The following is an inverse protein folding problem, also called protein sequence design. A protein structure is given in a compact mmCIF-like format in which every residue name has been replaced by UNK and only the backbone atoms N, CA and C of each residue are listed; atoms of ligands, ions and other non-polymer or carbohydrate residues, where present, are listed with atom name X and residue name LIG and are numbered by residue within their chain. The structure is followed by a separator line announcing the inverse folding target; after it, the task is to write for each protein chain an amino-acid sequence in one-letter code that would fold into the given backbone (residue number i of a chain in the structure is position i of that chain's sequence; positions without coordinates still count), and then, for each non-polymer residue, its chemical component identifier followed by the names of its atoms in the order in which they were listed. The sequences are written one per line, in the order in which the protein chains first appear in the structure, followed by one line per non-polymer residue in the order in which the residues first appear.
data_IF_571625583274
#
_entry.id   IF_571625583274
#
_cell.length_a   1.000
_cell.length_b   1.000
_cell.length_c   1.000
_cell.angle_alpha   90.00
_cell.angle_beta   90.00
_cell.angle_gamma   90.00
#
_symmetry.space_group_name_H-M   'P 1'
#
loop_
_entity.id
_entity.type
_entity.pdbx_description
1 polymer ?
#
# COMPACT_ATOMS: atom_id res chain seq x y z
N UNK A 1 -5.94 -6.33 -20.67
CA UNK A 1 -6.55 -5.42 -19.37
C UNK A 1 -7.03 -6.53 -18.16
N UNK A 2 -6.08 -6.22 -17.43
CA UNK A 2 -6.45 -6.53 -15.71
C UNK A 2 -7.45 -6.27 -15.11
N UNK A 3 -8.21 -6.76 -14.30
CA UNK A 3 -9.65 -6.27 -13.16
C UNK A 3 -8.67 -6.16 -11.78
N UNK A 4 -8.59 -5.07 -10.90
CA UNK A 4 -8.02 -5.00 -9.93
C UNK A 4 -9.12 -6.07 -9.08
N UNK A 5 -10.74 -5.96 -9.21
CA UNK A 5 -11.46 -6.61 -8.15
C UNK A 5 -11.15 -8.46 -8.79
N UNK A 6 -10.31 -8.55 -9.21
CA UNK A 6 -9.81 -10.54 -9.69
C UNK A 6 -8.57 -10.62 -8.80
N UNK A 7 -7.31 -9.47 -8.34
CA UNK A 7 -6.69 -9.57 -7.94
C UNK A 7 -6.29 -9.81 -6.49
N UNK A 8 -5.05 -10.76 -6.58
CA UNK A 8 -5.30 -11.23 -4.97
C UNK A 8 -5.27 -10.45 -4.21
N UNK A 9 -5.29 -9.81 -2.23
CA UNK A 9 -5.47 -8.95 -1.88
C UNK A 9 -3.88 -9.49 -0.90
N UNK A 10 -3.50 -8.58 -0.44
CA UNK A 10 -2.72 -8.46 0.69
C UNK A 10 -2.91 -8.43 2.22
N UNK A 11 -3.44 -9.47 3.00
CA UNK A 11 -4.04 -9.22 3.97
C UNK A 11 -3.21 -9.46 5.47
N UNK A 12 -1.79 -9.57 4.68
CA UNK A 12 -0.99 -9.65 6.13
C UNK A 12 0.12 -9.30 5.95
N UNK A 13 1.21 -8.89 6.28
CA UNK A 13 2.56 -8.32 6.69
C UNK A 13 3.74 -9.55 5.88
N UNK A 14 3.12 -10.87 6.43
CA UNK A 14 4.04 -11.72 5.56
C UNK A 14 3.66 -11.84 4.17
N UNK A 15 2.68 -11.89 3.73
CA UNK A 15 2.09 -11.91 1.88
C UNK A 15 2.69 -10.64 1.47
N UNK A 16 2.58 -9.49 2.06
CA UNK A 16 3.09 -8.02 1.53
C UNK A 16 4.85 -8.54 1.48
N UNK A 17 6.00 -9.04 2.48
CA UNK A 17 6.96 -9.02 2.53
C UNK A 17 7.64 -10.26 1.51
N UNK A 18 6.74 -11.25 1.27
CA UNK A 18 6.48 -12.33 0.31
C UNK A 18 6.75 -11.88 -1.60
N UNK A 19 5.73 -11.05 -1.18
CA UNK A 19 5.38 -10.61 -2.83
C UNK A 19 6.54 -9.70 -3.54
N UNK A 20 6.88 -9.79 -5.11
CA UNK A 20 7.75 -9.48 -5.99
C UNK A 20 7.78 -8.30 -6.08
N UNK A 21 6.11 -7.65 -6.72
CA UNK A 21 5.63 -7.17 -6.95
C UNK A 21 4.14 -6.40 -6.51
N UNK A 22 3.54 -5.83 -5.97
CA UNK A 22 2.96 -4.98 -5.32
C UNK A 22 2.02 -3.70 -6.27
N UNK A 23 0.74 -4.11 -5.95
CA UNK A 23 -0.48 -2.44 -6.48
C UNK A 23 -0.51 -2.20 -5.63
N UNK A 24 -0.63 -0.78 -5.12
CA UNK A 24 -1.57 -0.02 -4.26
C UNK A 24 -2.38 0.86 -4.62
N UNK A 25 -3.69 0.51 -4.60
CA UNK A 25 -4.78 1.37 -4.95
C UNK A 25 -5.19 2.03 -3.61
N UNK A 26 -6.19 3.45 -4.52
CA UNK A 26 -6.20 4.06 -3.18
C UNK A 26 -6.96 5.30 -4.59
N UNK A 27 -7.62 6.14 -3.73
CA UNK A 27 -8.70 6.76 -4.42
C UNK A 27 -8.63 8.52 -3.98
N UNK A 28 -8.13 9.60 -4.95
CA UNK A 28 -7.88 10.97 -4.67
C UNK A 28 -9.34 11.66 -4.77
N UNK A 29 -9.39 12.75 -3.80
CA UNK A 29 -10.45 13.52 -4.47
C UNK A 29 -9.26 14.75 -4.50
N UNK A 30 -10.73 15.12 -5.74
CA UNK A 30 -9.98 16.03 -6.81
C UNK A 30 -10.40 17.72 -6.29
N UNK A 31 -10.60 17.95 -5.34
CA UNK A 31 -11.63 18.89 -4.62
C UNK A 31 -12.16 19.84 -5.65
N UNK A 32 -12.51 20.88 -5.42
CA UNK A 32 -12.75 22.26 -6.00
C UNK A 32 -12.28 22.54 -7.63
N UNK A 33 -12.39 21.59 -8.16
CA UNK A 33 -11.14 21.71 -9.28
C UNK A 33 -12.54 22.42 -10.44
N UNK A 34 -12.57 23.17 -11.42
CA UNK A 34 -12.97 24.32 -12.52
C UNK A 34 -14.01 23.18 -12.79
N UNK A 35 -15.25 23.05 -13.68
CA UNK A 35 -15.90 21.97 -13.98
C UNK A 35 -15.25 21.64 -15.64
N UNK A 36 -14.03 22.34 -16.36
CA UNK A 36 -13.95 21.68 -17.54
C UNK A 36 -12.60 20.75 -17.13
N UNK A 37 -12.02 21.00 -16.30
CA UNK A 37 -11.24 20.28 -15.15
C UNK A 37 -11.60 19.06 -14.79
N UNK A 38 -12.66 18.80 -14.20
CA UNK A 38 -13.35 17.75 -13.89
C UNK A 38 -13.80 16.85 -15.17
N UNK A 39 -14.43 17.80 -16.14
CA UNK A 39 -14.66 17.36 -17.57
C UNK A 39 -13.29 16.35 -17.94
N UNK A 40 -12.40 16.95 -17.98
CA UNK A 40 -11.50 16.50 -18.46
C UNK A 40 -10.54 15.21 -17.97
N UNK A 41 -10.50 15.24 -16.28
CA UNK A 41 -10.33 14.30 -15.67
C UNK A 41 -11.16 12.99 -15.47
N UNK A 42 -12.59 13.49 -15.69
CA UNK A 42 -13.01 12.15 -16.37
C UNK A 42 -13.18 11.23 -17.55
N UNK A 43 -12.77 12.44 -18.17
CA UNK A 43 -12.36 11.63 -19.96
C UNK A 43 -11.37 11.08 -20.43
N UNK A 44 -9.89 11.67 -19.65
CA UNK A 44 -8.65 10.53 -19.90
C UNK A 44 -7.82 10.35 -18.63
N UNK A 45 -8.42 10.92 -17.29
CA UNK A 45 -7.79 10.02 -16.11
C UNK A 45 -8.69 9.11 -15.07
N UNK A 46 -9.68 8.66 -15.71
CA UNK A 46 -10.72 7.36 -14.89
C UNK A 46 -11.31 7.74 -14.03
N UNK A 47 -11.24 9.36 -13.86
CA UNK A 47 -11.91 9.72 -12.88
C UNK A 47 -13.60 9.43 -12.49
N UNK A 48 -14.33 9.55 -11.79
CA UNK A 48 -15.75 9.45 -11.64
C UNK A 48 -16.59 10.66 -10.53
N UNK A 49 -17.60 10.47 -10.47
CA UNK A 49 -18.39 10.93 -9.57
C UNK A 49 -18.97 10.56 -8.25
N UNK A 50 -18.76 10.59 -7.02
CA UNK A 50 -19.62 9.90 -6.23
C UNK A 50 -19.62 10.90 -5.12
N UNK A 51 -20.71 11.36 -4.07
CA UNK A 51 -21.45 12.15 -3.53
C UNK A 51 -21.61 13.48 -3.86
N UNK A 52 -21.54 14.35 -5.30
CA UNK A 52 -21.74 15.24 -5.85
C UNK A 52 -19.58 15.90 -6.01
N UNK A 53 -18.95 14.58 -5.33
CA UNK A 53 -17.60 15.17 -5.42
C UNK A 53 -16.88 14.04 -6.47
N UNK A 54 -15.77 14.70 -6.99
CA UNK A 54 -14.87 14.23 -8.08
C UNK A 54 -13.53 13.22 -7.29
N UNK A 55 -13.65 12.17 -7.80
CA UNK A 55 -12.72 11.73 -7.74
C UNK A 55 -11.31 10.78 -8.69
N UNK A 56 -10.41 10.54 -8.07
CA UNK A 56 -9.76 10.03 -8.91
C UNK A 56 -9.08 8.52 -8.16
N UNK A 57 -9.27 7.46 -9.30
CA UNK A 57 -8.39 5.93 -8.34
C UNK A 57 -6.44 6.54 -9.32
N UNK A 58 -5.99 6.18 -7.91
CA UNK A 58 -4.54 6.03 -7.99
C UNK A 58 -4.72 4.56 -8.11
N UNK A 59 -3.46 4.13 -9.02
CA UNK A 59 -2.58 3.22 -9.03
C UNK A 59 -1.44 2.56 -8.80
N UNK A 60 -0.58 2.63 -7.84
CA UNK A 60 1.20 2.35 -7.57
C UNK A 60 1.78 1.14 -7.79
N UNK A 61 2.30 0.79 -8.40
CA UNK A 61 2.84 -0.30 -8.47
C UNK A 61 4.53 -0.21 -8.16
N UNK A 62 4.93 -1.37 -7.75
CA UNK A 62 6.70 -1.36 -6.74
C UNK A 62 6.59 -2.68 -6.36
N UNK A 63 7.86 -2.50 -5.65
CA UNK A 63 8.38 -3.80 -5.01
C UNK A 63 7.61 -3.04 -3.27
N UNK A 64 7.41 -4.45 -2.38
CA UNK A 64 7.29 -4.12 -0.71
C UNK A 64 8.35 -3.19 -0.32
N UNK A 65 9.70 -3.28 -0.53
CA UNK A 65 11.02 -2.13 -0.08
C UNK A 65 10.37 -0.67 -1.12
N UNK A 66 10.51 -0.61 -1.65
CA UNK A 66 10.21 0.33 -2.45
C UNK A 66 8.98 1.47 -1.48
N UNK A 67 7.95 0.76 -1.53
CA UNK A 67 6.43 1.33 -0.91
C UNK A 67 6.97 1.89 0.24
N UNK A 68 7.37 0.76 0.96
CA UNK A 68 8.09 1.15 2.62
C UNK A 68 9.18 2.44 2.59
N UNK A 69 10.36 2.67 1.36
CA UNK A 69 10.86 3.61 1.62
C UNK A 69 10.27 5.16 1.28
N UNK A 70 9.63 5.17 0.11
CA UNK A 70 8.67 6.15 0.42
C UNK A 70 7.97 6.76 0.85
N UNK A 71 7.53 5.79 2.25
CA UNK A 71 6.93 6.36 3.41
C UNK A 71 6.91 7.65 3.74
N UNK A 72 5.65 8.76 3.84
CA UNK A 72 5.92 10.26 4.46
C UNK A 72 6.75 10.83 3.12
N UNK A 73 6.37 10.53 1.72
CA UNK A 73 7.38 11.26 1.09
C UNK A 73 5.96 11.55 -0.27
N UNK A 74 5.83 12.82 -0.36
CA UNK A 74 4.82 13.03 -1.66
C UNK A 74 5.24 12.42 -2.63
N UNK A 75 4.15 11.69 -3.45
CA UNK A 75 3.72 11.60 -4.39
C UNK A 75 2.77 12.28 -5.52
N UNK A 76 3.49 13.40 -6.57
CA UNK A 76 2.85 13.91 -6.83
C UNK A 76 2.20 13.55 -8.20
N UNK A 77 1.03 13.43 -8.57
CA UNK A 77 0.32 13.24 -9.95
C UNK A 77 0.12 15.12 -10.35
N UNK A 78 0.91 14.86 -11.45
CA UNK A 78 0.72 15.94 -12.34
C UNK A 78 0.06 15.42 -13.55
N UNK A 79 -1.25 16.08 -13.20
CA UNK A 79 -2.51 16.16 -14.75
C UNK A 79 -2.23 16.99 -15.69
N UNK A 80 -2.81 16.99 -16.43
CA UNK A 80 -2.65 18.00 -18.12
C UNK A 80 -3.60 19.16 -17.24
N UNK A 81 -3.11 20.61 -17.91
CA UNK A 81 -3.84 21.80 -17.53
C UNK A 81 -3.20 22.42 -15.77
N UNK A 82 -2.06 21.61 -15.78
CA UNK A 82 -1.71 22.46 -14.22
C UNK A 82 -2.15 21.69 -13.08
N UNK A 83 -3.20 20.82 -12.98
CA UNK A 83 -3.54 20.28 -12.16
C UNK A 83 -2.72 19.31 -11.05
N UNK A 84 -2.92 19.29 -9.77
CA UNK A 84 -1.58 18.77 -9.42
C UNK A 84 -1.69 18.40 -7.84
N UNK A 85 -1.86 17.29 -7.64
CA UNK A 85 -2.43 16.93 -6.59
C UNK A 85 -1.40 15.61 -5.73
N UNK A 86 -1.59 15.78 -4.02
CA UNK A 86 -0.05 15.01 -3.92
C UNK A 86 -0.76 14.01 -3.26
N UNK A 87 -0.24 12.63 -3.08
CA UNK A 87 -0.69 11.61 -2.29
C UNK A 87 0.30 11.09 -1.45
N UNK A 88 0.31 11.13 -0.48
CA UNK A 88 1.08 10.83 0.51
C UNK A 88 0.65 9.23 1.46
N UNK A 89 1.31 8.23 1.39
CA UNK A 89 1.46 6.81 1.69
C UNK A 89 2.10 7.22 3.18
N UNK A 90 1.36 6.79 4.32
CA UNK A 90 1.87 7.28 5.43
C UNK A 90 2.93 6.32 6.22
N UNK A 91 2.77 5.29 5.26
CA UNK A 91 3.90 4.28 6.24
C UNK A 91 3.23 3.08 7.26
N UNK A 92 1.96 3.40 7.20
CA UNK A 92 1.03 2.44 8.11
C UNK A 92 0.32 1.45 7.17
N UNK A 93 1.30 0.08 7.21
CA UNK A 93 1.12 -1.40 6.65
C UNK A 93 0.09 -1.57 7.14
N UNK A 94 -0.56 -1.45 8.05
CA UNK A 94 -1.72 -2.02 8.95
C UNK A 94 -2.91 -1.61 8.50
N UNK A 95 -2.52 -0.33 7.87
CA UNK A 95 -3.63 0.51 8.22
C UNK A 95 -3.96 0.47 6.30
N UNK A 96 -3.26 0.20 5.58
CA UNK A 96 -2.96 -0.06 4.21
C UNK A 96 -3.69 -1.14 4.40
N UNK A 97 -3.28 -2.45 4.47
CA UNK A 97 -3.87 -3.41 4.93
C UNK A 97 -5.51 -4.15 5.28
N UNK A 98 -5.54 -3.13 6.25
CA UNK A 98 -7.35 -3.29 6.51
C UNK A 98 -7.93 -2.39 5.50
N UNK A 99 -7.71 -1.63 5.01
CA UNK A 99 -8.23 -0.88 3.90
C UNK A 99 -8.39 -1.45 2.72
N UNK A 100 -6.96 -2.31 2.62
CA UNK A 100 -7.68 -3.30 1.43
C UNK A 100 -7.12 -2.80 0.14
N UNK A 101 -6.16 -2.07 0.47
CA UNK A 101 -5.22 -1.23 -0.88
C UNK A 101 -3.87 -1.84 -1.23
N UNK A 102 -3.76 -2.63 -0.65
CA UNK A 102 -2.49 -4.09 -1.27
C UNK A 102 -3.53 -4.81 -1.91
N UNK A 103 -2.49 -5.18 -3.03
CA UNK A 103 -2.57 -5.80 -3.85
C UNK A 103 -1.31 -7.05 -4.25
N UNK A 104 -1.33 -8.23 -4.27
CA UNK A 104 -0.10 -9.45 -4.51
C UNK A 104 -0.46 -9.38 -6.84
N UNK A 105 1.00 -8.69 -7.39
CA UNK A 105 0.95 -8.89 -8.46
C UNK A 105 2.18 -9.19 -9.10
N UNK A 106 2.67 -10.22 -7.90
CA UNK A 106 3.98 -10.69 -8.61
C UNK A 106 4.03 -11.91 -9.50
N UNK A 107 2.65 -12.69 -10.07
CA UNK A 107 2.81 -12.68 -11.43
C UNK A 107 2.82 -12.41 -12.72
N UNK A 108 2.63 -10.97 -12.75
CA UNK A 108 3.01 -9.24 -13.60
C UNK A 108 4.51 -9.04 -13.58
N UNK A 109 5.17 -9.67 -12.74
CA UNK A 109 6.93 -8.93 -12.76
C UNK A 109 6.87 -9.78 -14.30
N UNK A 110 8.18 -8.43 -14.49
CA UNK A 110 8.40 -8.15 -15.89
C UNK A 110 7.83 -7.84 -17.37
N UNK A 111 6.57 -7.75 -16.88
CA UNK A 111 5.91 -7.63 -18.00
C UNK A 111 5.99 -5.96 -17.83
N UNK A 112 6.27 -5.61 -19.42
CA UNK A 112 6.85 -4.12 -20.04
C UNK A 112 5.55 -3.33 -19.56
N UNK A 113 3.96 -3.59 -19.87
CA UNK A 113 3.02 -2.98 -19.51
C UNK A 113 2.02 -3.45 -18.21
N UNK A 114 1.23 -3.04 -17.86
CA UNK A 114 0.44 -3.37 -17.02
C UNK A 114 -1.11 -2.29 -17.13
N UNK A 115 -2.07 -2.68 -17.55
CA UNK A 115 -2.95 -1.92 -18.07
C UNK A 115 -4.27 -2.46 -17.26
N UNK A 116 -4.90 -1.32 -16.66
CA UNK A 116 -6.12 -1.97 -15.76
C UNK A 116 -7.50 -2.13 -16.51
N UNK A 117 -8.70 -2.26 -16.05
CA UNK A 117 -9.90 -2.12 -16.16
C UNK A 117 -9.98 -0.78 -15.85
N UNK A 118 -11.11 -0.02 -15.75
CA UNK A 118 -12.05 0.69 -15.32
C UNK A 118 -13.02 0.51 -14.24
N UNK A 119 -13.29 -0.23 -13.14
CA UNK A 119 -13.80 -0.74 -12.81
C UNK A 119 -14.61 0.76 -11.27
N UNK A 120 -15.30 1.24 -11.63
CA UNK A 120 -15.87 2.54 -11.12
C UNK A 120 -16.55 2.12 -9.97
N UNK A 121 -17.83 0.99 -10.13
CA UNK A 121 -18.44 0.68 -9.11
C UNK A 121 -17.93 -0.26 -8.09
N UNK A 122 -16.32 -0.85 -8.62
CA UNK A 122 -15.68 -1.71 -7.46
C UNK A 122 -14.94 -0.88 -6.65
N UNK A 123 -14.54 0.72 -7.32
CA UNK A 123 -13.68 1.37 -6.70
C UNK A 123 -14.25 1.99 -5.56
N UNK A 124 -15.66 2.49 -6.02
CA UNK A 124 -16.79 3.18 -5.36
C UNK A 124 -17.08 2.84 -4.18
N UNK A 125 -17.54 0.96 -4.29
CA UNK A 125 -18.02 0.48 -3.60
C UNK A 125 -16.46 -0.19 -2.22
N UNK A 126 -15.46 -0.13 -2.61
CA UNK A 126 -14.59 -0.65 -1.56
C UNK A 126 -13.92 0.53 -1.41
N UNK A 127 -13.38 1.29 -1.61
CA UNK A 127 -12.80 2.88 -0.96
C UNK A 127 -13.37 4.12 -0.63
N UNK A 128 -14.88 3.84 -0.85
CA UNK A 128 -15.32 5.36 -0.49
C UNK A 128 -16.97 4.63 0.22
N UNK A 129 -17.84 4.56 -0.29
CA UNK A 129 -19.22 3.96 0.57
C UNK A 129 -19.01 2.81 1.30
N UNK A 130 -18.02 1.78 1.26
CA UNK A 130 -17.90 0.63 1.87
C UNK A 130 -16.06 0.89 2.79
N UNK A 131 -15.46 2.17 3.05
CA UNK A 131 -14.48 2.50 3.60
C UNK A 131 -14.96 2.55 5.16
N UNK A 132 -14.32 1.74 5.63
CA UNK A 132 -14.18 2.35 7.17
C UNK A 132 -13.08 2.86 8.27
N UNK A 133 -12.92 3.39 9.14
CA UNK A 133 -11.93 3.91 9.83
C UNK A 133 -10.72 3.25 10.76
N UNK A 134 -9.95 3.27 10.07
CA UNK A 134 -8.80 2.22 10.88
C UNK A 134 -9.06 2.80 12.28
N UNK A 135 -8.48 2.26 13.32
CA UNK A 135 -8.10 2.32 14.57
C UNK A 135 -7.00 1.68 14.87
N UNK A 136 -5.82 1.68 15.48
CA UNK A 136 -4.66 1.75 15.80
C UNK A 136 -5.17 0.94 17.21
N UNK A 137 -4.76 -0.77 16.72
CA UNK A 137 -5.77 -1.46 17.54
C UNK A 137 -4.35 -1.19 18.90
N UNK A 138 -4.36 -0.89 20.21
CA UNK A 138 -4.25 -0.46 21.33
C UNK A 138 -3.12 -1.72 21.63
N UNK A 139 -1.86 -1.62 21.17
CA UNK A 139 -1.19 -2.56 21.74
C UNK A 139 -1.17 -2.94 23.10
N UNK A 140 -1.41 -4.01 23.67
CA UNK A 140 -1.19 -3.99 24.81
C UNK A 140 -0.14 -4.28 25.27
N UNK A 141 0.50 -2.99 26.50
CA UNK A 141 1.22 -3.00 26.49
C UNK A 141 1.57 -3.77 27.18
N UNK A 142 2.61 -5.07 26.72
CA UNK A 142 3.29 -6.32 27.51
C UNK A 142 4.32 -5.61 28.18
N UNK A 143 3.46 -5.22 29.58
CA UNK A 143 4.43 -4.85 30.85
C UNK A 143 5.07 -6.66 30.32
N UNK A 144 6.37 -6.19 30.01
CA UNK A 144 7.53 -7.24 30.53
C UNK A 144 7.17 -8.16 31.44
N UNK A 145 6.77 -9.50 30.69
CA UNK A 145 6.32 -10.38 31.69
C UNK A 145 7.81 -11.05 31.88
N UNK A 146 7.77 -11.32 33.72
CA UNK A 146 9.01 -11.66 34.05
C UNK A 146 9.87 -13.00 33.49
N UNK A 147 10.49 -12.66 32.66
CA UNK A 147 11.20 -14.09 32.21
C UNK A 147 11.76 -14.84 33.03
N UNK A 148 11.00 -15.91 33.19
CA UNK A 148 10.65 -16.62 33.78
C UNK A 148 11.64 -17.95 33.88
N UNK A 149 12.61 -17.91 33.20
CA UNK A 149 13.65 -18.59 32.59
C UNK A 149 14.81 -17.99 31.62
N UNK A 150 15.65 -17.11 32.07
CA UNK A 150 16.50 -17.48 31.09
C UNK A 150 16.80 -18.72 30.11
N UNK A 151 16.61 -18.92 28.85
CA UNK A 151 17.48 -19.81 28.34
C UNK A 151 19.02 -20.18 28.52
N UNK A 152 18.96 -20.98 29.35
CA UNK A 152 20.88 -21.15 29.93
C UNK A 152 21.27 -21.43 28.32
N UNK A 153 22.21 -20.16 28.18
CA UNK A 153 23.20 -20.33 27.37
C UNK A 153 23.83 -21.47 27.40
N UNK A 154 24.24 -22.61 26.83
CA UNK A 154 24.92 -23.85 27.22
C UNK A 154 25.79 -23.51 27.50
N UNK A 155 26.66 -23.75 29.30
CA UNK A 155 27.93 -23.39 29.59
C UNK A 155 28.75 -24.50 29.39
N UNK A 156 29.09 -24.84 27.72
CA UNK A 156 29.52 -25.69 27.27
C UNK A 156 30.82 -24.94 26.45
N UNK A 157 32.03 -24.96 27.46
CA UNK A 157 33.09 -24.68 26.84
C UNK A 157 33.71 -25.70 25.35
N UNK A 158 33.63 -24.11 24.60
CA UNK A 158 34.20 -24.85 23.33
C UNK A 158 35.33 -25.18 23.72
N UNK A 159 35.73 -26.57 23.65
CA UNK A 159 37.06 -27.46 23.07
C UNK A 159 37.37 -27.11 21.55
N UNK A 160 38.71 -26.51 21.28
CA UNK A 160 39.07 -26.55 20.10
C UNK A 160 39.34 -25.38 19.03
N UNK A 161 39.19 -24.07 19.99
CA UNK A 161 39.64 -22.77 19.23
C UNK A 161 41.03 -22.53 19.48
N UNK A 162 41.84 -23.05 18.62
CA UNK A 162 43.54 -23.19 18.49
C UNK A 162 43.61 -21.18 18.07
N UNK A 163 44.57 -20.87 18.87
CA UNK A 163 44.53 -19.24 18.47
C UNK A 163 45.86 -19.35 17.30
N UNK A 164 45.27 -18.65 15.77
CA UNK A 164 46.25 -18.90 14.88
C UNK A 164 47.45 -17.06 15.56
N UNK A 165 48.52 -17.67 15.56
CA UNK A 165 49.65 -16.70 15.93
C UNK A 165 50.02 -16.18 14.49
N UNK A 166 50.04 -14.88 14.05
CA UNK A 166 50.38 -13.93 12.64
C UNK A 166 52.29 -14.60 13.51
#
# INVERSE_FOLDING_TARGET
MIRISTLPLIETTAQFDAATLILLVDVLFVGDTPRKMREHIKANHGGFIYDKKTFIPITLTGTPGSLVANAGTPIVFKFDHGFQNDYHFNGNLDAAIFHKKLYDISHLAGEPSIQFVKEEDFIIERYLSGAREYTEPEKEAKLLAPVAKMPAIGQKAMKGLTLIRK
#
